data_IF_347971744572
#
_entry.id   IF_347971744572
#
_cell.length_a   1.000
_cell.length_b   1.000
_cell.length_c   1.000
_cell.angle_alpha   90.00
_cell.angle_beta   90.00
_cell.angle_gamma   90.00
#
_symmetry.space_group_name_H-M   'P 1'
#
loop_
_entity.id
_entity.type
_entity.pdbx_description
1 polymer ?
#
# COMPACT_ATOMS: atom_id res chain seq x y z
N UNK A 1 -4.60 -5.35 -6.30
CA UNK A 1 -3.55 -5.13 -7.06
C UNK A 1 -3.19 -6.03 -8.35
N UNK A 2 -3.32 -7.63 -7.88
CA UNK A 2 -3.01 -8.32 -9.35
C UNK A 2 -3.71 -8.32 -9.93
N UNK A 3 -5.15 -8.34 -9.86
CA UNK A 3 -6.47 -8.20 -11.17
C UNK A 3 -6.51 -7.12 -11.33
N UNK A 4 -5.96 -6.10 -11.06
CA UNK A 4 -6.01 -4.54 -11.71
C UNK A 4 -4.74 -4.42 -12.67
N UNK A 5 -3.64 -5.19 -12.52
CA UNK A 5 -2.32 -5.32 -13.53
C UNK A 5 -2.72 -5.96 -14.42
N UNK A 6 -3.77 -7.62 -14.12
CA UNK A 6 -3.90 -8.36 -15.18
C UNK A 6 -4.78 -7.25 -16.04
N UNK A 7 -6.07 -6.96 -15.60
CA UNK A 7 -6.81 -6.44 -16.51
C UNK A 7 -5.83 -4.78 -17.49
N UNK A 8 -4.86 -4.15 -17.08
CA UNK A 8 -4.21 -3.37 -17.10
C UNK A 8 -2.93 -4.49 -18.65
N UNK A 9 -2.58 -5.46 -18.31
CA UNK A 9 -1.65 -6.32 -18.90
C UNK A 9 -2.75 -6.29 -20.33
N UNK A 10 -4.02 -6.81 -20.39
CA UNK A 10 -4.65 -6.82 -21.15
C UNK A 10 -4.94 -6.04 -21.82
N UNK A 11 -5.28 -4.63 -21.61
CA UNK A 11 -5.41 -3.84 -22.36
C UNK A 11 -4.45 -2.86 -22.65
N UNK A 12 -3.26 -3.27 -22.47
CA UNK A 12 -1.83 -2.93 -22.81
C UNK A 12 -1.96 -3.94 -24.57
N UNK A 13 -1.85 -4.45 -23.96
CA UNK A 13 -1.87 -5.84 -25.30
C UNK A 13 -2.37 -5.94 -26.37
N UNK A 14 -4.17 -5.51 -26.19
CA UNK A 14 -5.09 -5.40 -27.27
C UNK A 14 -5.13 -4.09 -27.64
N UNK A 15 -5.20 -3.28 -27.01
CA UNK A 15 -5.28 -2.01 -26.72
C UNK A 15 -6.95 -1.32 -26.59
N UNK A 16 -6.79 -0.06 -26.04
CA UNK A 16 -7.91 0.20 -25.14
C UNK A 16 -9.36 0.10 -26.19
N UNK A 17 -9.37 0.59 -27.52
CA UNK A 17 -10.89 0.49 -28.47
C UNK A 17 -10.87 -1.16 -27.96
N UNK A 18 -10.18 -1.95 -28.35
CA UNK A 18 -10.92 -3.50 -27.95
C UNK A 18 -10.87 -4.04 -26.84
N UNK A 19 -10.11 -3.70 -25.76
CA UNK A 19 -10.22 -4.02 -24.32
C UNK A 19 -11.62 -3.39 -23.84
N UNK A 20 -12.08 -1.95 -24.36
CA UNK A 20 -13.55 -1.54 -23.59
C UNK A 20 -14.28 -1.99 -24.65
N UNK A 21 -14.41 -2.59 -25.49
CA UNK A 21 -15.25 -3.16 -26.18
C UNK A 21 -15.65 -4.32 -25.96
N UNK A 22 -14.71 -5.31 -25.50
CA UNK A 22 -14.70 -6.46 -24.69
C UNK A 22 -15.78 -6.80 -23.43
N UNK A 23 -14.78 -5.24 -22.97
CA UNK A 23 -15.30 -5.12 -20.98
C UNK A 23 -16.85 -4.57 -21.25
N UNK A 24 -17.18 -3.72 -22.23
CA UNK A 24 -18.66 -3.40 -21.88
C UNK A 24 -19.43 -4.42 -22.32
N UNK A 25 -19.24 -5.74 -23.24
CA UNK A 25 -19.71 -6.44 -23.79
C UNK A 25 -19.74 -7.48 -22.75
N UNK A 26 -18.59 -7.44 -21.99
CA UNK A 26 -18.71 -8.41 -20.92
C UNK A 26 -19.85 -8.09 -19.73
N UNK A 27 -19.85 -6.73 -19.20
CA UNK A 27 -20.77 -6.17 -17.89
C UNK A 27 -22.60 -6.93 -18.65
N UNK A 28 -22.58 -6.72 -20.55
CA UNK A 28 -23.90 -7.07 -20.51
C UNK A 28 -24.02 -8.26 -20.66
N UNK A 29 -23.57 -9.27 -20.81
CA UNK A 29 -23.54 -10.45 -21.13
C UNK A 29 -23.49 -11.10 -19.38
N UNK A 30 -23.19 -10.54 -18.55
CA UNK A 30 -23.05 -11.42 -17.00
C UNK A 30 -23.85 -10.48 -16.15
N UNK A 31 -24.79 -9.61 -16.96
CA UNK A 31 -25.33 -8.28 -15.95
C UNK A 31 -26.47 -9.40 -15.04
N UNK A 32 -26.39 -8.62 -13.79
CA UNK A 32 -26.86 -9.62 -12.72
C UNK A 32 -26.76 -11.09 -12.55
N UNK A 33 -25.79 -11.73 -13.01
CA UNK A 33 -25.33 -13.24 -12.82
C UNK A 33 -23.92 -13.61 -11.82
N UNK A 34 -23.67 -14.22 -11.46
CA UNK A 34 -22.60 -14.72 -10.96
C UNK A 34 -21.27 -14.96 -11.96
N UNK A 35 -20.09 -14.84 -11.25
CA UNK A 35 -18.91 -15.48 -12.28
C UNK A 35 -17.85 -16.17 -11.61
N UNK A 36 -16.93 -16.82 -12.17
CA UNK A 36 -16.22 -17.81 -11.87
C UNK A 36 -14.76 -17.67 -12.95
N UNK A 37 -14.06 -17.66 -12.34
CA UNK A 37 -12.46 -17.84 -13.10
C UNK A 37 -12.63 -18.61 -14.49
N UNK A 38 -12.97 -19.90 -14.39
CA UNK A 38 -13.79 -20.73 -15.36
C UNK A 38 -14.67 -19.97 -15.97
N UNK A 39 -15.20 -19.60 -15.84
CA UNK A 39 -16.18 -18.53 -16.92
C UNK A 39 -15.75 -17.02 -17.45
N UNK A 40 -14.87 -16.49 -16.81
CA UNK A 40 -14.08 -15.48 -17.04
C UNK A 40 -13.42 -15.89 -18.42
N UNK A 41 -12.58 -16.77 -17.88
CA UNK A 41 -11.45 -17.30 -19.08
C UNK A 41 -12.71 -18.05 -20.07
N UNK A 42 -13.45 -18.86 -19.83
CA UNK A 42 -14.26 -18.83 -21.28
C UNK A 42 -14.92 -18.22 -22.21
N UNK A 43 -15.44 -16.48 -21.32
CA UNK A 43 -16.23 -15.86 -22.33
C UNK A 43 -15.00 -14.61 -22.59
N UNK A 44 -13.66 -14.26 -21.89
CA UNK A 44 -12.49 -13.57 -22.79
C UNK A 44 -11.89 -14.49 -23.96
N UNK A 45 -11.88 -15.85 -24.03
CA UNK A 45 -11.39 -16.50 -25.21
C UNK A 45 -12.66 -16.18 -26.12
N UNK A 46 -13.63 -16.45 -26.22
CA UNK A 46 -14.70 -16.46 -26.93
C UNK A 46 -14.93 -15.12 -27.77
N UNK A 47 -15.06 -13.80 -26.77
CA UNK A 47 -15.03 -12.63 -27.17
C UNK A 47 -13.91 -11.76 -27.71
N UNK A 48 -12.86 -12.00 -26.48
CA UNK A 48 -11.42 -11.04 -27.04
C UNK A 48 -10.55 -11.96 -27.87
N UNK A 49 -10.18 -13.02 -27.32
CA UNK A 49 -9.15 -13.95 -28.16
C UNK A 49 -9.93 -14.35 -29.27
N UNK A 50 -10.89 -14.94 -29.50
CA UNK A 50 -11.39 -15.56 -30.73
C UNK A 50 -10.18 -16.62 -31.82
N UNK A 51 -9.60 -17.29 -30.87
CA UNK A 51 -8.94 -18.11 -31.09
C UNK A 51 -7.61 -17.94 -31.87
N UNK A 52 -6.87 -16.28 -31.18
CA UNK A 52 -5.62 -16.15 -31.64
C UNK A 52 -4.59 -16.74 -30.68
N UNK A 53 -4.01 -17.85 -31.41
CA UNK A 53 -3.35 -18.57 -30.56
C UNK A 53 -1.79 -17.54 -29.99
N UNK A 54 -1.70 -16.75 -30.94
CA UNK A 54 -0.13 -15.25 -30.36
C UNK A 54 -1.06 -14.45 -29.73
N UNK A 55 -2.31 -14.24 -29.36
CA UNK A 55 -2.50 -13.36 -28.67
C UNK A 55 -3.19 -14.33 -27.16
N UNK A 56 -3.57 -15.36 -26.86
CA UNK A 56 -3.31 -16.39 -26.22
C UNK A 56 -1.88 -16.47 -25.24
N UNK A 57 -1.40 -16.77 -26.30
CA UNK A 57 0.51 -17.01 -25.83
C UNK A 57 0.62 -15.60 -24.57
N UNK A 58 0.71 -14.34 -25.69
CA UNK A 58 0.78 -13.29 -25.30
C UNK A 58 0.36 -12.59 -23.60
N UNK A 59 -1.33 -12.89 -23.63
CA UNK A 59 -1.89 -12.54 -22.42
C UNK A 59 -1.32 -13.51 -21.09
N UNK A 60 -0.99 -14.91 -21.30
CA UNK A 60 -0.75 -15.66 -20.23
C UNK A 60 -1.80 -15.51 -19.54
N UNK A 61 -3.24 -15.89 -19.69
CA UNK A 61 -4.35 -15.42 -18.85
C UNK A 61 -4.19 -16.64 -17.60
N UNK A 62 -3.81 -18.07 -17.82
CA UNK A 62 -3.78 -19.12 -16.66
C UNK A 62 -2.85 -18.68 -15.54
N UNK A 63 -1.53 -18.32 -16.08
CA UNK A 63 -0.63 -17.64 -15.34
C UNK A 63 -1.04 -16.38 -13.85
N UNK A 64 -1.60 -15.45 -14.51
CA UNK A 64 -2.07 -14.32 -14.00
C UNK A 64 -3.25 -14.89 -13.01
N UNK A 65 -4.27 -16.00 -13.05
CA UNK A 65 -5.41 -16.81 -12.26
C UNK A 65 -4.68 -17.34 -11.34
N UNK A 66 -3.81 -18.12 -11.74
CA UNK A 66 -3.36 -19.29 -10.91
C UNK A 66 -1.93 -19.64 -10.20
N UNK A 67 -1.33 -18.64 -11.18
CA UNK A 67 0.36 -18.87 -10.94
C UNK A 67 0.24 -17.74 -9.41
N UNK A 68 1.03 -18.14 -8.38
CA UNK A 68 1.88 -17.28 -7.56
C UNK A 68 2.30 -16.19 -8.09
N UNK A 69 3.09 -15.11 -6.98
CA UNK A 69 3.78 -13.91 -7.98
C UNK A 69 3.25 -13.10 -9.80
N UNK A 70 3.82 -12.24 -9.86
CA UNK A 70 3.50 -11.69 -11.09
C UNK A 70 3.92 -11.97 -12.31
N UNK A 71 2.97 -12.26 -13.72
CA UNK A 71 3.69 -13.21 -14.86
C UNK A 71 4.44 -12.14 -15.44
N UNK A 72 5.58 -12.46 -15.89
CA UNK A 72 6.88 -12.31 -16.93
C UNK A 72 5.93 -11.17 -18.01
N UNK A 73 5.31 -10.86 -18.45
CA UNK A 73 4.36 -9.84 -18.98
C UNK A 73 3.66 -8.48 -18.11
N UNK A 74 3.67 -8.44 -16.83
CA UNK A 74 3.17 -7.68 -15.82
C UNK A 74 4.32 -6.72 -16.09
N UNK A 75 3.38 -5.55 -16.41
CA UNK A 75 4.05 -3.77 -16.50
C UNK A 75 3.95 -2.98 -15.23
N UNK A 76 5.13 -2.88 -14.52
CA UNK A 76 4.93 -1.94 -13.64
C UNK A 76 4.31 -0.29 -14.12
N UNK A 77 3.40 0.04 -13.32
CA UNK A 77 3.02 0.96 -13.19
C UNK A 77 4.12 2.38 -13.40
N UNK A 78 4.09 3.41 -14.05
CA UNK A 78 4.90 4.48 -14.28
C UNK A 78 4.47 5.20 -13.79
N UNK A 79 5.21 6.66 -12.50
CA UNK A 79 4.62 7.80 -12.47
C UNK A 79 5.70 8.79 -12.35
N UNK A 80 4.99 9.68 -13.83
CA UNK A 80 6.10 11.02 -13.53
C UNK A 80 6.10 11.88 -12.66
N UNK A 81 5.13 11.76 -12.00
CA UNK A 81 4.99 12.59 -10.58
C UNK A 81 5.91 12.37 -9.37
N UNK A 82 6.10 11.17 -9.79
CA UNK A 82 6.78 10.12 -8.50
C UNK A 82 8.55 10.33 -8.90
N UNK A 83 9.21 10.81 -9.59
CA UNK A 83 10.43 10.95 -10.11
C UNK A 83 10.90 11.99 -8.80
N UNK A 84 10.47 13.54 -9.13
CA UNK A 84 10.51 14.41 -8.35
C UNK A 84 10.56 14.03 -6.85
N UNK A 85 9.48 13.50 -6.42
CA UNK A 85 8.91 13.04 -5.11
C UNK A 85 10.63 11.93 -5.09
N UNK A 86 11.02 10.79 -5.63
CA UNK A 86 12.00 10.18 -4.64
C UNK A 86 13.12 10.41 -5.34
N UNK A 87 13.43 11.90 -5.93
CA UNK A 87 14.39 11.97 -5.96
C UNK A 87 14.91 13.11 -4.64
N UNK A 88 13.85 13.71 -4.05
CA UNK A 88 13.91 14.21 -2.80
C UNK A 88 14.22 13.35 -1.62
N UNK A 89 13.06 12.22 -1.79
CA UNK A 89 13.43 11.23 -0.44
C UNK A 89 14.72 10.86 -0.73
N UNK A 90 15.72 10.43 -1.26
CA UNK A 90 16.66 9.82 -1.63
C UNK A 90 17.95 11.54 -1.37
N UNK A 91 17.76 12.37 -1.64
CA UNK A 91 18.20 13.64 -1.17
C UNK A 91 18.13 13.91 0.57
N UNK A 92 16.67 13.44 1.01
CA UNK A 92 16.59 13.28 2.43
C UNK A 92 17.50 12.55 3.00
N UNK A 93 17.36 11.07 2.76
CA UNK A 93 17.88 10.24 3.21
C UNK A 93 19.58 10.37 2.91
N UNK A 94 20.34 10.58 1.95
CA UNK A 94 21.44 11.26 2.05
C UNK A 94 22.18 12.19 3.46
N UNK A 95 20.86 12.82 4.17
CA UNK A 95 21.57 14.04 5.02
C UNK A 95 20.75 15.32 4.45
N UNK A 96 20.29 15.82 3.57
CA UNK A 96 19.36 16.76 3.02
C UNK A 96 18.60 17.39 4.16
N UNK A 97 18.33 18.32 4.21
CA UNK A 97 17.15 19.15 5.43
C UNK A 97 15.79 19.01 4.94
N UNK A 98 15.13 18.70 5.78
CA UNK A 98 13.56 18.38 5.53
C UNK A 98 12.92 19.92 5.24
N UNK A 99 13.57 20.69 5.15
CA UNK A 99 12.77 21.87 4.98
C UNK A 99 12.84 21.93 3.17
N UNK A 100 14.15 21.63 2.49
CA UNK A 100 14.27 21.28 1.07
C UNK A 100 13.24 20.27 0.30
N UNK A 101 12.06 19.57 1.51
CA UNK A 101 11.38 18.86 0.47
C UNK A 101 10.19 20.25 0.32
N UNK A 102 9.50 19.17 -0.88
CA UNK A 102 8.54 20.45 -1.77
C UNK A 102 7.31 20.06 -1.08
N UNK A 103 6.93 19.79 0.06
CA UNK A 103 5.83 19.49 0.98
C UNK A 103 4.87 19.76 0.62
N UNK A 104 4.58 21.04 0.64
CA UNK A 104 3.47 21.70 0.55
C UNK A 104 2.59 21.54 -1.00
N UNK A 105 2.88 21.64 -2.07
CA UNK A 105 2.70 21.45 -3.08
C UNK A 105 2.79 19.84 -3.70
N UNK A 106 2.87 19.24 -2.46
CA UNK A 106 2.33 17.20 -2.75
C UNK A 106 1.18 17.05 -2.54
N UNK A 107 0.31 16.33 -3.09
CA UNK A 107 -0.38 15.60 -3.18
C UNK A 107 -0.27 14.29 -2.02
N UNK A 108 -1.82 13.57 -1.70
CA UNK A 108 -1.28 12.46 -0.62
C UNK A 108 -0.84 11.73 -0.96
N UNK A 109 -0.81 11.26 -2.23
CA UNK A 109 -0.12 10.22 -2.75
C UNK A 109 1.36 10.51 -3.07
N UNK A 110 1.89 11.74 -3.44
CA UNK A 110 3.16 11.99 -3.38
C UNK A 110 3.44 11.92 -2.01
N UNK A 111 3.12 13.04 -0.98
CA UNK A 111 3.58 12.68 0.42
C UNK A 111 3.74 11.09 0.57
N UNK A 112 2.79 10.29 0.84
CA UNK A 112 2.72 8.77 1.29
C UNK A 112 4.26 8.37 0.28
N UNK A 113 4.06 8.58 -1.16
CA UNK A 113 5.49 7.99 -1.67
C UNK A 113 7.14 7.99 -0.75
N UNK A 114 6.99 9.40 -0.43
CA UNK A 114 7.67 10.20 0.17
C UNK A 114 8.51 9.33 1.34
N UNK A 115 7.39 9.46 2.26
CA UNK A 115 7.24 8.93 3.63
C UNK A 115 7.58 6.95 3.39
N UNK A 116 6.85 6.39 2.03
CA UNK A 116 7.46 5.12 2.18
C UNK A 116 8.59 5.03 1.60
N UNK A 117 9.35 5.92 0.90
CA UNK A 117 10.65 5.95 0.11
C UNK A 117 11.43 4.92 0.76
N UNK A 118 12.30 4.21 0.35
CA UNK A 118 13.33 3.45 1.15
C UNK A 118 14.20 3.13 -0.29
N UNK A 119 15.31 3.23 -0.01
CA UNK A 119 16.35 2.84 -1.17
C UNK A 119 16.33 1.23 -1.15
N UNK A 120 16.02 1.23 -2.88
CA UNK A 120 16.28 0.15 -3.32
C UNK A 120 17.47 -0.63 -3.23
N UNK A 121 16.92 -2.05 -3.01
CA UNK A 121 18.40 -3.27 -2.43
C UNK A 121 18.94 -3.00 -1.07
N UNK A 122 18.42 -2.22 -0.57
CA UNK A 122 18.94 -2.17 1.16
C UNK A 122 17.89 -2.73 1.99
N UNK A 123 18.36 -3.60 3.27
CA UNK A 123 16.97 -3.87 4.25
C UNK A 123 17.51 -2.77 5.38
N UNK A 124 16.60 -2.62 5.89
CA UNK A 124 16.98 -1.33 7.16
C UNK A 124 17.85 -0.43 7.22
N UNK A 125 17.31 0.13 5.95
CA UNK A 125 18.01 1.98 5.86
C UNK A 125 17.50 2.37 7.03
N UNK A 126 18.22 2.91 8.07
CA UNK A 126 18.01 3.76 8.95
C UNK A 126 17.82 5.14 8.77
N UNK A 127 17.02 6.26 8.94
CA UNK A 127 17.16 7.49 9.30
C UNK A 127 17.10 7.62 10.72
N UNK A 128 18.13 8.87 10.79
CA UNK A 128 18.72 8.78 12.04
C UNK A 128 17.42 9.47 13.16
N UNK A 129 17.33 9.39 14.09
CA UNK A 129 16.63 10.08 15.64
C UNK A 129 16.28 11.63 14.96
N UNK A 130 17.60 12.22 14.62
CA UNK A 130 17.51 13.39 14.28
C UNK A 130 16.83 13.78 12.95
N UNK A 131 17.24 13.23 11.90
CA UNK A 131 16.36 13.13 10.52
C UNK A 131 14.86 13.09 10.75
N UNK A 132 14.22 12.14 11.66
CA UNK A 132 12.93 12.31 12.15
C UNK A 132 12.43 13.03 12.87
N UNK A 133 13.54 13.56 14.04
CA UNK A 133 12.71 14.95 14.43
C UNK A 133 12.74 15.99 13.74
N UNK A 134 13.37 16.33 12.63
CA UNK A 134 13.87 17.19 11.71
C UNK A 134 12.55 17.30 10.69
N UNK A 135 11.82 15.85 10.15
CA UNK A 135 11.06 15.58 9.15
C UNK A 135 9.52 16.43 9.72
N UNK A 136 9.13 15.56 11.32
CA UNK A 136 8.22 15.90 12.23
C UNK A 136 8.13 17.09 12.53
N UNK A 137 9.43 17.99 12.73
CA UNK A 137 9.19 19.30 13.08
C UNK A 137 8.79 20.36 11.56
N UNK A 138 9.78 20.04 10.96
CA UNK A 138 9.42 20.93 9.74
C UNK A 138 7.88 21.29 8.95
N UNK A 139 7.70 19.67 9.01
CA UNK A 139 6.82 19.11 8.32
C UNK A 139 5.44 18.60 8.72
N UNK A 140 5.68 19.54 10.13
CA UNK A 140 4.20 19.36 11.05
C UNK A 140 3.38 17.76 11.20
N UNK A 141 4.26 16.90 11.34
CA UNK A 141 3.47 15.49 10.73
C UNK A 141 2.52 14.84 12.31
N UNK A 142 3.29 15.87 13.17
CA UNK A 142 2.78 14.92 14.78
C UNK A 142 0.98 15.79 14.39
N UNK A 143 1.06 16.94 13.62
CA UNK A 143 -0.66 17.05 13.84
C UNK A 143 -0.97 17.37 12.33
N UNK A 144 -0.89 16.62 11.15
CA UNK A 144 -1.23 15.90 9.89
C UNK A 144 -2.44 15.20 10.41
N UNK A 145 -3.24 16.25 9.64
CA UNK A 145 -4.98 15.50 9.21
C UNK A 145 -5.70 14.54 8.57
N UNK A 146 -4.48 14.32 7.41
CA UNK A 146 -4.84 13.38 6.03
C UNK A 146 -4.60 12.14 7.25
N UNK A 147 -5.44 10.98 7.13
CA UNK A 147 -5.03 9.71 8.14
C UNK A 147 -4.38 9.21 6.74
N UNK A 148 -4.39 8.87 5.69
CA UNK A 148 -3.78 8.20 4.63
C UNK A 148 -1.72 8.82 5.01
N UNK A 149 -1.81 10.30 4.77
CA UNK A 149 -0.50 10.81 5.39
C UNK A 149 0.26 10.30 7.39
N UNK A 150 -0.48 10.80 8.04
CA UNK A 150 -0.55 10.14 9.48
C UNK A 150 -0.20 8.77 9.48
N UNK A 151 -0.76 8.10 8.57
CA UNK A 151 -0.38 6.48 8.89
C UNK A 151 0.97 6.21 8.34
N UNK A 152 1.18 6.77 7.19
CA UNK A 152 2.50 6.44 6.74
C UNK A 152 3.62 7.06 7.27
N UNK A 153 3.62 8.02 7.76
CA UNK A 153 4.39 8.96 9.08
C UNK A 153 4.67 7.78 10.42
N UNK A 154 3.50 7.10 10.95
CA UNK A 154 3.27 6.40 11.70
C UNK A 154 4.69 5.27 11.51
N UNK A 155 3.85 4.28 10.38
CA UNK A 155 4.45 3.11 9.61
C UNK A 155 6.33 3.72 9.66
N UNK A 156 6.94 4.98 9.21
CA UNK A 156 8.45 4.91 9.16
C UNK A 156 8.90 5.21 10.70
N UNK A 157 7.56 6.72 11.57
CA UNK A 157 8.57 6.51 13.48
C UNK A 157 8.38 5.61 13.61
N UNK A 158 7.57 4.44 13.65
CA UNK A 158 7.39 3.84 14.78
C UNK A 158 8.41 2.77 14.58
N UNK A 159 8.98 2.13 13.23
CA UNK A 159 9.73 0.98 12.88
C UNK A 159 11.30 1.23 12.85
N UNK A 160 10.85 3.13 13.05
CA UNK A 160 12.55 3.08 13.68
C UNK A 160 13.11 3.78 15.24
N UNK A 161 11.50 3.44 15.78
CA UNK A 161 11.73 3.47 17.34
C UNK A 161 11.32 4.74 17.94
N UNK A 162 10.58 5.77 17.18
CA UNK A 162 11.08 6.96 17.38
C UNK A 162 10.05 7.61 18.40
N UNK A 163 10.34 7.64 19.89
CA UNK A 163 9.12 7.86 20.81
C UNK A 163 8.40 9.03 20.85
N UNK A 164 8.76 10.19 20.26
CA UNK A 164 7.86 11.21 20.04
C UNK A 164 6.20 10.96 19.19
N UNK A 165 6.51 9.85 18.43
CA UNK A 165 5.50 9.40 17.27
C UNK A 165 4.17 9.05 17.76
N UNK A 166 4.84 8.59 19.52
CA UNK A 166 4.09 7.28 20.19
C UNK A 166 2.89 8.32 20.77
N UNK A 167 3.10 9.55 21.05
CA UNK A 167 1.63 10.18 21.47
C UNK A 167 0.66 10.40 20.20
N UNK A 168 0.87 10.72 18.64
CA UNK A 168 0.46 10.48 17.98
C UNK A 168 -0.48 9.10 17.24
N UNK A 169 0.74 7.94 17.56
CA UNK A 169 0.31 6.86 17.37
C UNK A 169 -1.17 6.69 17.99
N UNK A 170 -0.84 6.97 19.59
CA UNK A 170 -1.89 6.65 20.77
C UNK A 170 -3.62 7.65 19.91
N UNK A 171 -3.05 8.42 19.80
CA UNK A 171 -4.21 9.50 19.11
C UNK A 171 -5.05 8.87 17.92
N UNK A 172 -4.01 8.45 17.24
CA UNK A 172 -4.89 7.74 15.74
C UNK A 172 -5.17 6.66 16.05
N UNK A 173 -4.79 5.25 16.99
CA UNK A 173 -5.55 4.39 17.09
C UNK A 173 -6.40 4.24 17.80
N UNK A 174 -6.84 4.91 18.99
CA UNK A 174 -7.66 5.10 19.53
C UNK A 174 -8.61 5.83 19.11
N UNK A 175 -8.86 7.00 18.02
CA UNK A 175 -9.38 7.55 17.46
C UNK A 175 -10.64 6.80 16.13
N UNK A 176 -9.82 6.13 15.57
CA UNK A 176 -10.50 5.23 14.48
C UNK A 176 -10.04 3.40 14.32
N UNK A 177 -11.31 2.35 14.13
CA UNK A 177 -10.83 1.48 14.26
C UNK A 177 -10.78 0.86 12.56
N UNK A 178 -10.37 1.43 11.66
CA UNK A 178 -10.31 0.69 10.06
C UNK A 178 -8.42 -0.35 10.71
N UNK A 179 -9.28 -1.44 10.28
CA UNK A 179 -8.35 -2.78 10.03
C UNK A 179 -6.71 -2.24 9.29
N UNK A 180 -7.22 -1.75 8.10
CA UNK A 180 -5.81 -1.06 7.17
C UNK A 180 -5.21 -0.16 8.21
N UNK A 181 -5.36 0.41 8.80
CA UNK A 181 -4.71 1.10 9.65
C UNK A 181 -4.10 0.56 10.60
N UNK A 182 -4.90 -0.01 11.70
CA UNK A 182 -4.76 -0.48 13.14
C UNK A 182 -3.98 -1.65 12.71
N UNK A 183 -3.82 -2.18 11.94
CA UNK A 183 -3.07 -4.09 12.23
C UNK A 183 -1.39 -3.75 11.83
N UNK A 184 -1.55 -2.69 10.26
CA UNK A 184 -0.15 -3.00 10.16
C UNK A 184 0.38 -2.41 11.47
N UNK A 185 -0.07 -0.90 11.70
CA UNK A 185 0.62 -0.26 13.19
C UNK A 185 0.83 -0.83 14.31
N UNK A 186 0.11 -1.81 14.99
CA UNK A 186 0.45 -2.81 15.96
C UNK A 186 1.13 -3.90 15.43
N UNK A 187 1.44 -4.40 14.15
CA UNK A 187 2.31 -4.98 13.81
C UNK A 187 3.76 -4.53 13.76
N UNK A 188 3.65 -3.24 13.19
CA UNK A 188 5.01 -2.38 13.35
C UNK A 188 5.59 -2.61 14.76
N UNK A 189 4.61 -1.90 15.88
CA UNK A 189 4.60 -1.77 17.03
C UNK A 189 5.41 -3.67 17.92
N UNK A 190 4.40 -4.47 17.74
CA UNK A 190 5.03 -5.42 17.93
C UNK A 190 6.30 -6.63 17.48
N UNK A 191 6.51 -6.14 16.33
CA UNK A 191 8.04 -6.15 15.61
C UNK A 191 9.47 -5.46 16.88
N UNK A 192 9.09 -4.31 17.12
CA UNK A 192 9.91 -3.19 17.96
C UNK A 192 10.17 -4.74 19.17
N UNK A 193 10.06 -5.32 19.40
CA UNK A 193 10.31 -6.29 20.60
C UNK A 193 10.44 -5.79 22.16
N UNK A 194 11.17 -5.57 22.63
CA UNK A 194 10.68 -4.68 24.25
C UNK A 194 10.69 -3.53 24.06
N UNK A 195 10.77 -2.65 23.13
CA UNK A 195 10.33 -0.93 22.63
C UNK A 195 8.83 -0.95 22.53
N UNK A 196 8.72 -1.64 21.33
CA UNK A 196 7.26 -1.55 21.16
C UNK A 196 6.16 -2.43 21.53
N UNK A 197 6.23 -3.80 21.99
CA UNK A 197 5.34 -4.71 22.84
C UNK A 197 4.60 -3.88 24.08
N UNK A 198 5.05 -3.54 24.90
CA UNK A 198 4.89 -2.75 25.78
C UNK A 198 3.43 -1.16 25.63
N UNK A 199 4.23 -0.88 24.69
CA UNK A 199 3.45 0.51 23.81
C UNK A 199 2.18 0.04 23.16
N UNK A 200 2.56 -1.18 22.36
CA UNK A 200 1.24 -1.87 21.97
C UNK A 200 -0.31 -2.41 23.12
N UNK A 201 0.97 -3.09 24.30
CA UNK A 201 -0.27 -3.46 25.10
C UNK A 201 -1.03 -2.56 25.49
N UNK A 202 -0.37 -1.29 25.93
CA UNK A 202 -0.90 0.29 26.85
C UNK A 202 -2.16 0.67 25.72
N UNK A 203 -1.27 0.98 24.34
CA UNK A 203 -3.10 1.48 23.27
C UNK A 203 -3.76 0.85 23.33
N UNK A 204 -3.74 -0.68 22.84
CA UNK A 204 -4.83 -1.88 22.60
C UNK A 204 -5.73 -1.98 23.30
N UNK A 205 -5.07 -1.64 24.55
CA UNK A 205 -6.39 -2.13 26.07
C UNK A 205 -7.24 -1.23 26.15
N UNK A 206 -6.64 0.23 25.75
CA UNK A 206 -7.75 1.36 25.31
C UNK A 206 -8.53 1.17 24.30
N UNK A 207 -8.00 1.12 22.96
CA UNK A 207 -8.76 1.13 21.62
C UNK A 207 -9.20 -0.21 21.22
N UNK A 208 -9.19 -1.59 21.73
CA UNK A 208 -9.93 -2.97 22.28
C UNK A 208 -11.24 -2.52 22.12
N UNK A 209 -11.71 -2.32 23.15
CA UNK A 209 -13.06 -1.85 23.13
C UNK A 209 -14.24 -1.15 21.85
N UNK A 210 -13.37 -0.07 21.57
CA UNK A 210 -13.72 0.59 20.28
C UNK A 210 -14.34 0.28 19.05
N UNK A 211 -12.91 -0.85 18.47
CA UNK A 211 -13.09 -1.78 17.55
C UNK A 211 -14.04 -2.77 17.42
N UNK A 212 -14.38 -2.63 15.82
CA UNK A 212 -15.15 -3.88 15.43
C UNK A 212 -14.43 -4.95 15.59
N UNK A 213 -15.57 -5.97 16.07
CA UNK A 213 -15.00 -7.92 16.10
C UNK A 213 -13.51 -8.08 15.19
N UNK A 214 -13.48 -7.64 13.93
CA UNK A 214 -12.93 -8.01 12.46
C UNK A 214 -11.75 -7.68 12.97
N UNK A 215 -11.42 -6.56 13.51
CA UNK A 215 -10.22 -5.55 14.19
C UNK A 215 -9.60 -6.42 15.15
N UNK A 216 -10.79 -6.28 15.94
CA UNK A 216 -10.29 -7.14 17.11
C UNK A 216 -9.56 -8.58 16.97
N UNK A 217 -10.03 -9.61 16.51
CA UNK A 217 -9.47 -10.62 16.15
C UNK A 217 -8.24 -10.87 15.13
N UNK A 218 -7.70 -9.95 14.29
CA UNK A 218 -6.87 -9.68 13.96
C UNK A 218 -5.47 -9.52 14.71
N UNK A 219 -6.09 -8.43 15.75
CA UNK A 219 -4.66 -7.62 16.59
C UNK A 219 -4.84 -8.76 17.72
N UNK A 220 -5.57 -9.07 18.27
CA UNK A 220 -5.58 -10.98 19.20
C UNK A 220 -4.65 -11.55 18.52
N UNK A 221 -5.03 -12.16 17.42
CA UNK A 221 -4.21 -12.98 16.73
C UNK A 221 -2.45 -12.71 16.62
N UNK A 222 -2.27 -11.50 16.39
CA UNK A 222 -0.93 -11.00 16.57
C UNK A 222 -0.55 -10.46 17.74
N UNK A 223 -0.83 -10.11 19.03
CA UNK A 223 -0.03 -10.21 19.96
C UNK A 223 -0.13 -11.36 20.89
N UNK A 224 -1.18 -12.50 20.65
CA UNK A 224 -0.66 -14.23 20.99
C UNK A 224 0.66 -14.55 20.74
N UNK A 225 0.94 -14.28 19.61
CA UNK A 225 2.12 -14.27 19.06
C UNK A 225 3.42 -14.07 19.62
N UNK A 226 4.28 -15.01 20.29
CA UNK A 226 5.48 -14.61 21.22
C UNK A 226 6.76 -13.19 20.63
#
# INVERSE_FOLDING_TARGET
>A
EKGAAFLRTIEQTVGRERFDAWLRGYFDRHAFQPMTDVGFLADIRENLVKGDAALEQRLQLETWIYQPGLPSNAVAPVSQAFVAVDAAAQAFAAGGPASAVPWSGWNTQQRQRFLNWRKPGVTGDVLSTAQLADLERTLNLANEGNSEVTFAWLQLALAHRYDPAVATADRFLTSQGRRKFVLPLFTTLWGEGDWGRPIARRIYAEARPLYHSVTVGSVDALMAKP
#
